data_IF_616592355454
#
_entry.id   IF_616592355454
#
_cell.length_a   1.000
_cell.length_b   1.000
_cell.length_c   1.000
_cell.angle_alpha   90.00
_cell.angle_beta   90.00
_cell.angle_gamma   90.00
#
_symmetry.space_group_name_H-M   'P 1'
#
loop_
_entity.id
_entity.type
_entity.pdbx_description
1 polymer ?
#
# COMPACT_ATOMS: atom_id res chain seq x y z
N UNK A 1 15.63 5.58 -3.69
CA UNK A 1 14.49 4.55 -3.93
C UNK A 1 14.34 3.42 -3.00
N UNK A 2 14.28 3.78 -1.42
CA UNK A 2 14.13 2.82 -0.54
C UNK A 2 12.98 2.79 0.38
N UNK A 3 12.51 4.17 0.04
CA UNK A 3 11.47 4.70 0.99
C UNK A 3 9.90 3.24 1.08
N UNK A 4 9.78 2.32 0.11
CA UNK A 4 8.80 1.43 -0.42
C UNK A 4 8.83 0.63 0.31
N UNK A 5 10.06 -0.17 0.91
CA UNK A 5 10.72 -1.13 1.60
C UNK A 5 10.57 -2.51 0.04
N UNK A 6 10.48 -1.82 -0.81
CA UNK A 6 10.58 -3.02 -1.95
C UNK A 6 11.83 -3.26 -2.84
N UNK A 7 12.81 -2.71 -2.14
CA UNK A 7 14.39 -2.95 -2.79
C UNK A 7 15.04 -4.58 -2.58
N UNK A 8 14.18 -5.38 -1.04
CA UNK A 8 14.99 -6.80 -0.88
C UNK A 8 13.92 -7.40 -2.41
N UNK A 9 12.67 -7.67 -2.27
CA UNK A 9 12.22 -7.67 -3.06
C UNK A 9 12.74 -7.50 -4.25
N UNK A 10 13.05 -6.71 -5.10
CA UNK A 10 13.98 -6.14 -6.54
C UNK A 10 14.87 -6.75 -6.70
N UNK A 11 15.84 -6.71 -5.20
CA UNK A 11 16.93 -7.88 -5.11
C UNK A 11 16.92 -9.77 -5.65
N UNK A 12 15.95 -9.56 -4.97
CA UNK A 12 15.58 -11.12 -5.45
C UNK A 12 14.54 -11.92 -6.68
N UNK A 13 13.83 -10.88 -6.81
CA UNK A 13 12.95 -11.12 -8.10
C UNK A 13 13.32 -9.74 -9.42
N UNK A 14 14.37 -9.23 -9.68
CA UNK A 14 14.38 -8.28 -10.68
C UNK A 14 13.42 -8.40 -11.64
N UNK A 15 13.29 -9.38 -12.36
CA UNK A 15 12.03 -9.22 -13.71
C UNK A 15 10.68 -9.64 -13.11
N UNK A 16 10.57 -9.03 -11.81
CA UNK A 16 8.98 -9.06 -11.36
C UNK A 16 9.30 -7.44 -10.72
N UNK A 17 10.19 -6.88 -10.91
CA UNK A 17 9.99 -5.43 -9.74
C UNK A 17 10.14 -4.42 -11.30
N UNK A 18 8.63 -3.60 -11.23
CA UNK A 18 8.66 -2.65 -12.15
C UNK A 18 8.87 -0.97 -11.81
N UNK A 19 9.53 -0.13 -12.36
CA UNK A 19 9.65 1.11 -11.76
C UNK A 19 9.24 2.07 -12.32
N UNK A 20 7.98 2.69 -12.18
CA UNK A 20 7.16 3.87 -13.04
C UNK A 20 7.99 5.08 -12.77
N UNK A 21 9.00 5.91 -11.72
CA UNK A 21 9.31 6.89 -11.58
C UNK A 21 8.34 7.44 -10.99
N UNK A 22 8.41 8.77 -10.70
CA UNK A 22 7.48 9.41 -10.26
C UNK A 22 6.44 10.03 -11.27
N UNK A 23 5.43 8.71 -11.00
CA UNK A 23 4.52 8.83 -12.16
C UNK A 23 3.16 7.86 -11.21
N UNK A 24 2.16 8.48 -10.05
CA UNK A 24 1.74 7.19 -9.43
C UNK A 24 0.38 6.97 -10.35
N UNK A 25 -0.03 8.05 -11.31
CA UNK A 25 -0.70 7.34 -12.07
C UNK A 25 -0.47 6.29 -13.37
N UNK A 26 0.53 6.20 -13.89
CA UNK A 26 1.04 5.18 -14.70
C UNK A 26 1.43 3.80 -14.02
N UNK A 27 1.95 4.27 -12.83
CA UNK A 27 2.05 2.91 -11.82
C UNK A 27 0.72 2.36 -11.27
N UNK A 28 -0.41 2.79 -11.09
CA UNK A 28 -1.62 2.44 -10.81
C UNK A 28 -1.99 1.54 -12.64
N UNK A 29 -2.07 2.25 -13.51
CA UNK A 29 -2.49 2.11 -14.82
C UNK A 29 -2.09 0.35 -15.01
N UNK A 30 -0.45 0.47 -15.30
CA UNK A 30 0.71 -0.36 -15.22
C UNK A 30 0.00 -1.57 -14.26
N UNK A 31 -0.13 -1.59 -12.65
CA UNK A 31 -0.88 -2.63 -12.23
C UNK A 31 -1.78 -3.59 -12.55
N UNK A 32 -3.09 -2.20 -12.82
CA UNK A 32 -4.27 -2.65 -13.42
C UNK A 32 -4.01 -3.33 -14.65
N UNK A 33 -3.19 -3.11 -15.53
CA UNK A 33 -2.77 -4.32 -16.69
C UNK A 33 -1.89 -5.38 -16.45
N UNK A 34 -1.23 -5.51 -15.52
CA UNK A 34 -0.84 -6.40 -15.01
C UNK A 34 -1.63 -7.65 -14.39
N UNK A 35 -2.80 -7.18 -13.82
CA UNK A 35 -3.65 -8.08 -13.10
C UNK A 35 -4.60 -8.44 -14.21
N UNK A 36 -4.94 -7.45 -14.83
CA UNK A 36 -5.87 -7.74 -16.50
C UNK A 36 -4.92 -9.42 -17.05
N UNK A 37 -3.91 -9.58 -17.65
CA UNK A 37 -2.76 -10.13 -17.74
C UNK A 37 -2.59 -11.71 -16.22
N UNK A 38 -3.33 -11.27 -15.02
CA UNK A 38 -3.84 -12.47 -14.28
C UNK A 38 -2.59 -12.46 -13.46
N UNK A 39 -1.74 -11.56 -13.29
CA UNK A 39 -0.72 -11.31 -12.18
C UNK A 39 -1.49 -10.95 -10.94
N UNK A 40 -0.74 -10.93 -9.81
CA UNK A 40 -0.99 -10.14 -8.27
C UNK A 40 -0.15 -9.30 -8.35
N UNK A 41 -0.44 -8.03 -8.44
CA UNK A 41 -0.04 -7.01 -9.05
C UNK A 41 0.36 -5.57 -7.02
N UNK A 42 1.85 -5.78 -6.72
CA UNK A 42 1.66 -4.82 -5.91
C UNK A 42 2.28 -3.82 -6.06
N UNK A 43 1.26 -2.55 -5.90
CA UNK A 43 1.68 -1.36 -6.63
C UNK A 43 1.69 0.11 -5.48
N UNK A 44 3.34 0.08 -5.03
CA UNK A 44 4.00 0.95 -4.02
C UNK A 44 3.97 2.44 -3.98
N UNK A 45 3.60 3.25 -3.14
CA UNK A 45 3.96 4.36 -3.52
C UNK A 45 3.35 5.47 -1.90
N UNK A 46 3.62 6.61 -1.75
CA UNK A 46 3.28 7.29 -0.96
C UNK A 46 1.99 6.68 -0.04
N UNK A 47 1.25 6.80 0.83
CA UNK A 47 -0.15 7.05 0.89
C UNK A 47 -1.02 8.52 0.39
N UNK A 48 -0.47 9.17 0.40
CA UNK A 48 -1.05 10.40 0.28
C UNK A 48 -0.87 10.71 -1.50
N UNK A 49 0.47 9.79 -1.67
CA UNK A 49 0.17 10.36 -3.68
C UNK A 49 -0.58 9.33 -4.70
N UNK A 50 -0.79 8.13 -3.61
CA UNK A 50 -2.03 7.08 -4.30
C UNK A 50 -3.34 7.97 -3.73
N UNK A 51 -3.69 8.38 -3.28
CA UNK A 51 -4.67 8.61 -2.71
C UNK A 51 -5.14 9.88 -3.12
N UNK A 52 -4.21 10.85 -3.42
CA UNK A 52 -4.34 12.06 -4.42
C UNK A 52 -4.15 12.56 -5.57
N UNK A 53 -2.79 12.02 -6.28
CA UNK A 53 -2.88 11.29 -7.58
C UNK A 53 -3.32 10.64 -8.76
N UNK A 54 -3.08 9.50 -7.76
CA UNK A 54 -3.77 7.73 -8.77
C UNK A 54 -5.22 7.90 -8.61
N UNK A 55 -6.04 9.20 -7.93
CA UNK A 55 -7.02 8.47 -7.30
C UNK A 55 -8.22 7.89 -8.08
N UNK A 56 -8.16 8.64 -9.28
CA UNK A 56 -9.06 8.29 -10.69
C UNK A 56 -8.62 7.06 -11.40
N UNK A 57 -7.34 6.57 -11.25
CA UNK A 57 -7.07 5.24 -11.64
C UNK A 57 -7.38 4.10 -10.57
N UNK A 58 -7.35 4.22 -9.25
CA UNK A 58 -7.83 3.56 -8.23
C UNK A 58 -9.17 3.39 -8.72
N UNK A 59 -9.75 4.48 -8.75
CA UNK A 59 -10.88 4.22 -8.80
C UNK A 59 -11.94 3.35 -10.33
N UNK A 60 -11.19 3.99 -11.01
CA UNK A 60 -11.93 3.61 -12.53
C UNK A 60 -11.26 2.14 -13.33
N UNK A 61 -9.30 2.52 -12.77
CA UNK A 61 -9.03 1.36 -13.38
C UNK A 61 -8.74 0.00 -12.54
N UNK A 62 -9.08 0.17 -11.13
CA UNK A 62 -8.52 -0.92 -10.78
C UNK A 62 -9.92 -1.36 -9.76
N UNK A 63 -10.95 -0.24 -8.94
CA UNK A 63 -11.84 -0.55 -7.70
C UNK A 63 -12.90 -1.30 -8.80
N UNK A 64 -13.68 -0.11 -9.48
CA UNK A 64 -14.44 -0.08 -10.81
C UNK A 64 -14.30 -1.95 -11.35
N UNK A 65 -13.38 -2.34 -12.18
CA UNK A 65 -13.19 -3.50 -12.23
C UNK A 65 -12.92 -4.49 -11.51
N UNK A 66 -12.64 -4.23 -10.34
CA UNK A 66 -12.88 -5.44 -9.21
C UNK A 66 -11.50 -6.13 -9.48
N UNK A 67 -10.27 -5.34 -10.09
CA UNK A 67 -9.16 -5.90 -10.19
C UNK A 67 -8.01 -6.23 -9.12
N UNK A 68 -7.39 -7.43 -8.97
CA UNK A 68 -6.32 -7.88 -8.35
C UNK A 68 -5.28 -7.28 -8.57
N UNK A 69 -5.72 -5.97 -7.58
CA UNK A 69 -4.69 -5.04 -7.71
C UNK A 69 -4.58 -4.73 -6.01
N UNK A 70 -2.89 -4.98 -5.60
CA UNK A 70 -2.52 -4.72 -4.19
C UNK A 70 -2.14 -2.98 -4.06
N UNK A 71 -2.63 -1.76 -3.57
CA UNK A 71 -2.57 -0.66 -3.62
C UNK A 71 -1.64 -0.29 -2.08
N UNK A 72 -0.47 -0.41 -1.74
CA UNK A 72 0.45 -0.26 -0.69
C UNK A 72 0.65 1.03 -0.25
N UNK A 73 0.04 1.71 0.31
CA UNK A 73 0.25 3.24 0.39
C UNK A 73 1.00 3.87 1.95
N UNK A 74 2.81 3.40 1.83
CA UNK A 74 3.26 3.86 2.81
C UNK A 74 3.19 5.18 3.28
N UNK A 75 4.24 5.39 4.61
CA UNK A 75 4.15 6.57 5.34
C UNK A 75 2.32 7.49 4.88
N UNK A 76 1.69 6.69 5.70
CA UNK A 76 -0.06 6.81 5.92
C UNK A 76 -0.12 7.91 6.80
N UNK A 77 -0.71 8.87 7.23
CA UNK A 77 -0.99 9.83 8.34
C UNK A 77 -0.09 10.83 8.58
N UNK A 78 0.09 11.39 9.63
CA UNK A 78 1.20 12.71 10.41
C UNK A 78 2.57 11.73 10.32
N UNK A 79 2.99 10.59 9.56
CA UNK A 79 4.32 9.57 9.69
C UNK A 79 5.66 10.87 8.69
N UNK A 80 4.87 11.83 8.23
CA UNK A 80 5.62 12.77 7.00
C UNK A 80 5.88 14.31 7.39
N UNK A 81 5.39 14.29 8.41
CA UNK A 81 5.42 16.15 9.15
C UNK A 81 6.63 16.39 8.27
N UNK A 82 7.67 16.08 9.06
CA UNK A 82 9.24 16.74 8.75
C UNK A 82 9.91 17.01 7.27
N UNK A 83 8.85 16.32 6.41
CA UNK A 83 9.13 16.85 5.20
C UNK A 83 7.73 17.51 4.50
N UNK A 84 7.17 18.29 5.30
CA UNK A 84 6.11 19.24 5.00
C UNK A 84 4.78 19.32 4.81
N UNK A 85 3.62 19.86 4.88
CA UNK A 85 1.95 19.51 4.60
C UNK A 85 1.76 18.23 3.77
N UNK A 86 2.57 19.03 2.10
CA UNK A 86 2.79 18.10 1.44
C UNK A 86 2.63 16.68 1.32
N UNK A 87 3.62 15.82 2.38
CA UNK A 87 3.83 15.08 2.27
C UNK A 87 3.10 14.07 3.53
N UNK A 88 1.97 14.68 4.24
CA UNK A 88 1.13 14.39 4.96
C UNK A 88 -0.30 13.71 4.17
N UNK A 89 -0.76 12.55 4.74
CA UNK A 89 -1.82 11.99 4.22
C UNK A 89 -2.92 11.35 5.08
N UNK A 90 -3.52 12.19 5.84
CA UNK A 90 -4.50 12.23 6.50
C UNK A 90 -6.11 11.90 6.00
N UNK A 91 -6.18 12.13 4.77
CA UNK A 91 -7.47 11.86 4.11
C UNK A 91 -7.23 10.75 3.17
N UNK A 92 -5.91 10.28 3.02
CA UNK A 92 -5.92 8.84 2.40
C UNK A 92 -6.77 7.38 3.00
N UNK A 93 -7.30 7.37 4.18
CA UNK A 93 -8.35 6.52 4.56
C UNK A 93 -10.43 6.79 4.40
N UNK A 94 -10.04 7.78 4.11
CA UNK A 94 -11.74 8.59 3.84
C UNK A 94 -11.53 8.28 2.42
N UNK A 95 -10.60 9.09 1.63
CA UNK A 95 -10.41 8.76 0.13
C UNK A 95 -10.83 6.81 -0.44
N UNK A 96 -10.12 6.11 0.47
CA UNK A 96 -9.81 4.86 -0.44
C UNK A 96 -11.20 4.37 0.36
N UNK A 97 -11.31 4.42 1.59
CA UNK A 97 -13.01 3.90 2.30
C UNK A 97 -14.34 4.14 0.92
N UNK A 98 -14.18 5.05 0.34
CA UNK A 98 -15.26 5.61 -0.41
C UNK A 98 -15.64 4.66 -1.66
N UNK A 99 -14.38 4.50 -2.06
CA UNK A 99 -13.98 3.45 -3.64
C UNK A 99 -15.10 2.50 -2.92
N UNK A 100 -15.84 1.91 -4.22
CA UNK A 100 -16.57 0.30 -4.24
C UNK A 100 -15.28 -0.69 -4.72
N UNK A 101 -16.14 -1.91 -3.82
CA UNK A 101 -14.93 -3.10 -4.06
C UNK A 101 -13.97 -3.15 -3.65
N UNK A 102 -13.07 -2.22 -2.97
CA UNK A 102 -11.72 -1.89 -2.42
C UNK A 102 -11.80 -2.62 -0.62
N UNK A 103 -11.18 -3.64 -0.45
CA UNK A 103 -10.74 -3.84 1.13
C UNK A 103 -9.84 -2.83 1.33
N UNK A 104 -10.05 -2.21 2.82
CA UNK A 104 -9.09 -1.03 3.61
C UNK A 104 -8.18 -2.02 4.68
N UNK A 105 -7.08 -1.81 4.73
CA UNK A 105 -6.47 -2.90 5.84
C UNK A 105 -5.17 -1.66 6.13
N UNK A 106 -5.00 -1.89 7.54
CA UNK A 106 -4.09 -1.06 8.15
C UNK A 106 -3.62 -1.51 9.50
N UNK A 107 -2.73 -2.39 9.18
CA UNK A 107 -1.94 -3.09 10.66
C UNK A 107 -1.43 -2.10 11.48
N UNK A 108 -1.42 -2.64 12.29
CA UNK A 108 -1.18 -1.98 13.71
C UNK A 108 0.64 -2.16 14.07
N UNK A 109 1.02 -3.09 13.80
CA UNK A 109 2.18 -3.67 13.72
C UNK A 109 3.18 -3.97 13.00
N UNK A 110 4.28 -4.46 13.34
CA UNK A 110 5.00 -5.76 12.21
C UNK A 110 4.35 -7.19 12.10
N UNK A 111 4.18 -7.84 13.23
CA UNK A 111 3.48 -9.16 13.31
C UNK A 111 2.22 -8.63 12.45
N UNK A 112 1.36 -7.84 12.62
CA UNK A 112 0.11 -7.93 11.72
C UNK A 112 0.37 -7.16 10.19
N UNK A 113 1.49 -6.77 10.19
CA UNK A 113 1.43 -6.31 8.48
C UNK A 113 2.54 -7.38 8.23
N UNK A 114 2.71 -8.29 8.65
CA UNK A 114 3.57 -9.56 7.91
C UNK A 114 1.98 -10.68 7.54
N UNK A 115 1.06 -10.49 8.29
CA UNK A 115 0.50 -11.81 8.14
C UNK A 115 -0.11 -11.21 7.46
N UNK A 116 -1.16 -9.95 6.96
CA UNK A 116 -1.89 -8.59 6.57
C UNK A 116 -1.45 -9.13 5.20
N UNK A 117 0.53 -8.88 4.58
CA UNK A 117 0.79 -9.22 3.45
C UNK A 117 0.06 -10.57 2.26
N UNK A 118 0.56 -11.38 3.98
CA UNK A 118 -0.13 -12.45 3.33
C UNK A 118 -1.27 -13.16 2.98
N UNK A 119 -2.44 -12.49 3.63
CA UNK A 119 -3.69 -12.30 3.43
C UNK A 119 -4.11 -11.83 2.34
N UNK A 120 -3.47 -10.27 2.17
CA UNK A 120 -3.72 -9.63 1.14
C UNK A 120 -3.26 -10.03 0.06
N UNK A 121 -2.30 -11.11 -0.28
CA UNK A 121 -1.69 -11.86 -1.31
C UNK A 121 -2.63 -13.07 -1.84
N UNK A 122 -3.27 -13.42 -0.59
CA UNK A 122 -4.49 -14.53 -1.23
C UNK A 122 -5.58 -14.23 -1.19
N UNK A 123 -5.79 -13.00 -1.24
CA UNK A 123 -7.35 -12.06 -1.64
C UNK A 123 -7.87 -11.93 -2.93
N UNK A 124 -8.81 -12.47 -3.72
CA UNK A 124 -9.21 -11.90 -5.10
C UNK A 124 -9.86 -10.28 -4.34
N UNK A 125 -9.09 -9.19 -5.21
CA UNK A 125 -9.81 -8.15 -5.94
C UNK A 125 -8.80 -7.04 -4.97
N UNK A 126 -9.39 -5.93 -5.22
CA UNK A 126 -8.84 -4.64 -4.90
C UNK A 126 -8.36 -4.42 -3.56
N UNK A 127 -7.11 -4.12 -2.81
CA UNK A 127 -7.06 -3.87 -1.69
C UNK A 127 -6.19 -2.88 -1.30
N UNK A 128 -6.05 -1.42 -0.53
CA UNK A 128 -5.25 -0.38 -0.06
C UNK A 128 -4.93 -1.36 1.12
N UNK A 129 -3.69 -1.15 1.56
CA UNK A 129 -3.08 -1.47 2.58
C UNK A 129 -2.03 -0.10 3.10
N UNK A 130 -2.38 0.36 4.12
CA UNK A 130 -1.63 1.58 4.84
C UNK A 130 -0.89 1.30 5.73
N UNK A 131 0.36 1.46 5.85
CA UNK A 131 1.65 0.74 6.57
C UNK A 131 2.08 2.28 6.56
N UNK A 132 2.61 2.44 7.98
CA UNK A 132 3.06 3.27 9.12
C UNK A 132 4.69 2.89 8.63
N UNK A 133 5.27 4.22 8.92
CA UNK A 133 6.92 4.06 9.16
C UNK A 133 7.66 3.50 9.94
N UNK A 134 6.98 3.94 11.56
CA UNK A 134 7.39 3.91 12.37
C UNK A 134 7.02 2.43 13.39
N UNK A 135 7.32 1.60 13.81
CA UNK A 135 6.69 0.65 14.71
C UNK A 135 5.58 1.85 16.07
N UNK A 136 4.62 1.35 15.97
CA UNK A 136 3.88 2.06 17.00
C UNK A 136 4.54 1.63 18.08
N UNK A 137 4.47 2.97 19.28
CA UNK A 137 5.20 2.89 20.52
C UNK A 137 4.17 2.27 21.53
N UNK A 138 4.81 0.68 21.50
CA UNK A 138 3.97 -0.02 22.51
C UNK A 138 3.93 0.21 23.90
N UNK A 139 3.33 0.50 24.81
CA UNK A 139 3.83 0.36 26.39
C UNK A 139 4.42 -1.00 26.60
N UNK A 140 5.47 -0.34 27.39
CA UNK A 140 6.38 -1.18 27.57
C UNK A 140 6.06 -3.02 28.41
N UNK A 141 4.46 -2.76 28.81
CA UNK A 141 3.87 -3.70 29.53
C UNK A 141 3.62 -4.99 28.53
N UNK A 142 3.75 -4.56 26.68
CA UNK A 142 3.40 -5.57 25.90
C UNK A 142 5.01 -6.09 25.37
N UNK A 143 6.20 -6.36 25.60
CA UNK A 143 7.22 -6.07 25.30
C UNK A 143 7.24 -7.59 25.73
N UNK A 144 6.71 -8.42 27.12
CA UNK A 144 7.14 -9.63 27.68
C UNK A 144 6.49 -10.85 27.67
N UNK A 145 4.88 -10.92 27.07
CA UNK A 145 4.07 -12.30 26.41
C UNK A 145 4.63 -12.48 25.35
N UNK A 146 5.96 -13.15 25.26
CA UNK A 146 5.97 -14.50 24.92
C UNK A 146 4.60 -15.48 24.77
N UNK A 147 3.68 -15.75 23.74
CA UNK A 147 2.95 -16.48 23.51
C UNK A 147 3.32 -17.60 23.19
N UNK A 148 3.88 -18.61 24.12
CA UNK A 148 4.03 -20.03 24.19
C UNK A 148 2.86 -20.81 23.46
#
# INVERSE_FOLDING_TARGET
MKASGSAPFKASFPERHFSFGIAEQNLVGGAAGLAVSGSIAFASALAGFLSQRACDQDINAVCFNNLNVKLVGTYGGLTQEKNGGMHIGVEDLAIFRCMPNIAVVVPADRVELAGAVEAIARHCGPVFLRVAREPPRLPEACSGSRLG
#
